data_IF_083537527326
#
_entry.id   IF_083537527326
#
_cell.length_a   1.000
_cell.length_b   1.000
_cell.length_c   1.000
_cell.angle_alpha   90.00
_cell.angle_beta   90.00
_cell.angle_gamma   90.00
#
_symmetry.space_group_name_H-M   'P 1'
#
loop_
_entity.id
_entity.type
_entity.pdbx_description
1 polymer ?
#
# COMPACT_ATOMS: atom_id res chain seq x y z
N UNK A 1 -7.48 -34.54 27.29
CA UNK A 1 -6.46 -33.61 26.36
C UNK A 1 -6.58 -33.98 25.27
N UNK A 2 -7.74 -33.86 24.67
CA UNK A 2 -8.00 -33.90 23.17
C UNK A 2 -8.28 -32.49 22.54
N UNK A 3 -8.22 -31.24 23.24
CA UNK A 3 -8.45 -29.90 23.10
C UNK A 3 -7.82 -29.25 22.12
N UNK A 4 -6.46 -29.65 21.28
CA UNK A 4 -5.79 -29.19 20.60
C UNK A 4 -5.54 -29.87 19.13
N UNK A 5 -6.17 -30.58 18.67
CA UNK A 5 -6.43 -31.03 17.21
C UNK A 5 -7.53 -30.29 16.16
N UNK A 6 -7.63 -29.10 15.89
CA UNK A 6 -8.27 -28.33 15.08
C UNK A 6 -7.30 -28.33 13.84
N UNK A 7 -8.29 -28.14 12.58
CA UNK A 7 -8.20 -28.26 11.27
C UNK A 7 -7.92 -26.87 11.33
N UNK A 8 -7.04 -26.36 10.92
CA UNK A 8 -6.96 -24.74 10.03
C UNK A 8 -7.53 -24.35 8.79
N UNK A 9 -8.22 -24.05 8.49
CA UNK A 9 -8.99 -23.93 7.18
C UNK A 9 -7.52 -23.03 6.40
N UNK A 10 -7.82 -23.40 4.75
CA UNK A 10 -6.66 -22.83 3.99
C UNK A 10 -6.96 -20.85 3.86
N UNK A 11 -7.26 -20.45 4.50
CA UNK A 11 -7.29 -18.78 4.37
C UNK A 11 -6.57 -18.57 5.88
N UNK A 12 -5.99 -17.01 5.54
CA UNK A 12 -4.97 -16.95 6.24
C UNK A 12 -5.61 -16.80 7.72
N UNK A 13 -4.76 -17.23 8.63
CA UNK A 13 -5.21 -16.93 10.24
C UNK A 13 -5.03 -15.49 10.79
N UNK A 14 -6.79 -15.28 10.53
CA UNK A 14 -7.06 -13.71 10.87
C UNK A 14 -7.55 -13.39 12.58
N UNK A 15 -7.39 -14.48 13.49
CA UNK A 15 -7.77 -14.50 15.00
C UNK A 15 -6.51 -13.72 15.01
N UNK A 16 -6.28 -12.57 15.32
CA UNK A 16 -4.86 -12.29 15.40
C UNK A 16 -4.03 -12.06 17.84
N UNK A 17 -6.16 -11.64 18.06
CA UNK A 17 -6.00 -12.01 19.58
C UNK A 17 -5.96 -13.42 20.14
N UNK A 18 -6.01 -15.08 19.28
CA UNK A 18 -5.52 -16.20 19.41
C UNK A 18 -4.23 -16.08 19.59
N UNK A 19 -3.32 -17.05 20.82
CA UNK A 19 -1.92 -17.77 20.81
C UNK A 19 -2.14 -18.19 19.12
N UNK A 20 -0.55 -17.55 18.26
CA UNK A 20 -0.09 -18.26 17.34
C UNK A 20 -0.04 -19.46 16.87
N UNK A 21 -0.69 -19.54 16.24
CA UNK A 21 -0.87 -21.75 16.09
C UNK A 21 0.49 -21.64 15.18
N UNK A 22 0.85 -21.10 14.03
CA UNK A 22 2.18 -20.61 13.34
C UNK A 22 3.71 -20.59 13.68
N UNK A 23 3.61 -20.39 15.30
CA UNK A 23 4.51 -19.80 15.92
C UNK A 23 5.22 -18.77 15.42
N UNK A 24 5.10 -17.59 14.57
CA UNK A 24 5.54 -16.45 14.01
C UNK A 24 5.54 -15.29 14.93
N UNK A 25 5.03 -15.43 16.02
CA UNK A 25 5.04 -13.96 16.87
C UNK A 25 6.35 -13.12 16.77
N UNK A 26 7.39 -14.11 17.85
CA UNK A 26 8.80 -13.58 18.00
C UNK A 26 9.22 -13.34 16.61
N UNK A 27 8.96 -13.73 15.38
CA UNK A 27 9.77 -13.08 13.79
C UNK A 27 8.80 -12.20 13.34
N UNK A 28 7.20 -12.17 13.73
CA UNK A 28 6.80 -10.33 13.55
C UNK A 28 6.89 -9.46 14.53
N UNK A 29 7.68 -9.81 15.56
CA UNK A 29 7.92 -8.88 16.53
C UNK A 29 9.09 -8.19 15.96
N UNK A 30 10.29 -8.91 15.66
CA UNK A 30 11.49 -8.78 14.66
C UNK A 30 11.54 -7.86 13.81
N UNK A 31 9.98 -7.57 12.87
CA UNK A 31 9.57 -6.75 11.91
C UNK A 31 9.63 -5.48 12.49
N UNK A 32 8.29 -5.96 13.72
CA UNK A 32 7.51 -4.90 13.92
C UNK A 32 9.31 -3.39 14.11
N UNK A 33 10.46 -4.58 15.31
CA UNK A 33 11.60 -3.26 15.77
C UNK A 33 12.09 -3.10 14.47
N UNK A 34 12.32 -3.94 13.64
CA UNK A 34 13.31 -3.36 12.51
C UNK A 34 12.47 -2.00 11.38
N UNK A 35 11.08 -1.79 11.54
CA UNK A 35 10.56 -1.08 10.96
C UNK A 35 10.44 0.25 11.68
N UNK A 36 9.93 0.28 13.00
CA UNK A 36 9.82 1.27 13.66
C UNK A 36 11.59 2.46 13.60
N UNK A 37 11.75 1.05 13.75
CA UNK A 37 13.87 1.81 14.62
C UNK A 37 14.42 2.36 12.99
N UNK A 38 13.91 1.79 12.01
CA UNK A 38 14.07 2.35 10.23
C UNK A 38 13.39 3.28 9.62
N UNK A 39 12.18 4.00 10.59
CA UNK A 39 11.89 5.05 10.15
C UNK A 39 12.33 6.85 9.23
N UNK A 40 13.80 6.90 10.03
CA UNK A 40 14.41 7.86 9.49
C UNK A 40 15.20 7.09 7.66
N UNK A 41 15.15 5.78 7.57
CA UNK A 41 15.94 5.31 6.47
C UNK A 41 14.50 5.20 5.47
N UNK A 42 13.25 6.01 5.56
CA UNK A 42 11.99 5.76 4.72
C UNK A 42 12.63 6.41 3.55
N UNK A 43 12.37 6.02 2.52
CA UNK A 43 11.47 4.94 1.73
C UNK A 43 12.32 3.83 1.71
N UNK A 44 11.54 2.63 2.75
CA UNK A 44 11.81 1.57 1.81
C UNK A 44 10.84 0.41 2.08
N UNK A 45 11.91 -0.92 1.44
CA UNK A 45 10.52 -1.98 0.77
C UNK A 45 11.07 -3.52 1.65
N UNK A 46 10.52 -4.07 2.28
CA UNK A 46 10.72 -5.55 2.97
C UNK A 46 9.66 -6.25 2.20
N UNK A 47 10.66 -7.40 1.14
CA UNK A 47 10.30 -8.58 0.75
C UNK A 47 9.83 -9.93 1.70
N UNK A 48 8.87 -10.27 1.65
CA UNK A 48 8.26 -11.49 3.04
C UNK A 48 8.23 -12.54 1.50
N UNK A 49 9.35 -13.54 1.79
CA UNK A 49 9.32 -14.81 0.94
C UNK A 49 8.93 -15.67 0.97
N UNK A 50 8.36 -17.08 0.91
CA UNK A 50 8.32 -18.18 1.77
C UNK A 50 7.11 -18.90 0.14
N UNK A 51 7.28 -20.36 0.44
CA UNK A 51 6.47 -21.33 -0.10
C UNK A 51 5.41 -21.01 0.06
N UNK A 52 3.78 -22.02 -0.89
CA UNK A 52 3.02 -21.95 -0.89
C UNK A 52 2.03 -22.73 0.37
N UNK A 53 1.54 -21.50 0.71
CA UNK A 53 0.92 -21.91 2.49
C UNK A 53 1.28 -21.93 3.58
N UNK A 54 2.82 -21.27 3.84
CA UNK A 54 3.46 -21.61 4.57
C UNK A 54 3.07 -20.29 5.73
N UNK A 55 2.06 -19.65 5.65
CA UNK A 55 1.64 -18.41 6.35
C UNK A 55 1.91 -16.90 5.89
N UNK A 56 2.54 -16.88 4.78
CA UNK A 56 2.99 -14.91 4.50
C UNK A 56 2.29 -14.05 4.66
N UNK A 57 0.61 -14.53 4.80
CA UNK A 57 -0.27 -13.29 4.92
C UNK A 57 -1.17 -13.16 5.95
N UNK A 58 -0.40 -13.96 6.92
CA UNK A 58 -0.77 -14.58 8.24
C UNK A 58 0.14 -13.50 8.93
N UNK A 59 1.57 -13.51 8.48
CA UNK A 59 2.34 -12.96 9.17
C UNK A 59 2.35 -11.45 8.82
N UNK A 60 1.84 -11.22 7.33
CA UNK A 60 1.75 -9.58 7.80
C UNK A 60 0.58 -9.21 8.28
N UNK A 61 -0.65 -9.64 8.12
CA UNK A 61 -1.73 -9.55 9.19
C UNK A 61 -1.84 -9.08 10.20
N UNK A 62 -0.51 -10.37 11.13
CA UNK A 62 -0.19 -9.96 12.30
C UNK A 62 0.88 -8.98 12.49
N UNK A 63 1.31 -8.64 11.97
CA UNK A 63 2.54 -7.62 11.36
C UNK A 63 1.86 -6.00 11.57
N UNK A 64 0.80 -6.30 10.52
CA UNK A 64 -0.20 -4.54 10.25
C UNK A 64 -0.62 -4.37 11.92
N UNK A 65 -1.37 -5.76 12.95
CA UNK A 65 -2.14 -5.59 13.95
C UNK A 65 -1.52 -5.53 14.53
N UNK A 66 0.56 -5.24 15.15
CA UNK A 66 0.94 -4.83 15.87
C UNK A 66 1.47 -3.58 15.50
N UNK A 67 1.42 -2.99 14.46
CA UNK A 67 1.83 -1.95 13.77
C UNK A 67 0.64 -0.86 13.86
N UNK A 68 -0.64 -1.20 13.86
CA UNK A 68 -1.92 -0.17 14.02
C UNK A 68 -1.82 0.25 15.71
N UNK A 69 -1.42 -0.64 16.71
CA UNK A 69 -1.41 -0.78 17.83
C UNK A 69 -0.42 0.48 18.06
N UNK A 70 0.75 0.69 17.32
CA UNK A 70 2.08 2.11 17.63
C UNK A 70 1.57 3.22 16.31
N UNK A 71 2.83 4.07 16.26
CA UNK A 71 2.22 5.17 15.86
C UNK A 71 2.63 5.04 14.35
N UNK A 72 1.97 4.02 13.74
CA UNK A 72 1.63 3.76 11.51
C UNK A 72 0.71 3.94 11.73
N UNK A 73 0.17 4.09 10.65
CA UNK A 73 -0.76 4.24 9.85
C UNK A 73 -0.64 3.06 8.61
N UNK A 74 -1.19 2.19 8.35
CA UNK A 74 -1.46 0.99 7.94
C UNK A 74 -2.35 0.96 6.71
N UNK A 75 -1.81 0.92 5.49
CA UNK A 75 -2.77 0.50 4.10
C UNK A 75 -2.76 -1.05 3.76
N UNK A 76 -4.07 -1.58 3.24
CA UNK A 76 -3.36 -2.71 2.23
C UNK A 76 -4.08 -3.26 1.18
N UNK A 77 -3.15 -3.25 0.13
CA UNK A 77 -3.14 -3.74 -1.10
C UNK A 77 -3.27 -4.69 -1.91
N UNK A 78 -4.57 -5.09 -2.93
CA UNK A 78 -4.23 -6.35 -3.26
C UNK A 78 -4.15 -6.21 -4.57
N UNK A 79 -3.08 -6.43 -5.47
CA UNK A 79 -2.87 -6.34 -6.63
C UNK A 79 -3.47 -7.40 -7.65
N UNK A 80 -3.60 -8.68 -6.83
CA UNK A 80 -4.67 -9.44 -8.01
C UNK A 80 -5.69 -9.26 -8.58
N UNK A 81 -6.42 -8.63 -7.20
CA UNK A 81 -7.77 -7.67 -7.39
C UNK A 81 -7.76 -7.11 -8.98
N UNK A 82 -6.51 -6.68 -9.59
CA UNK A 82 -7.09 -5.86 -10.28
C UNK A 82 -5.63 -6.60 -11.74
N UNK A 83 -5.78 -7.75 -11.83
CA UNK A 83 -4.72 -8.49 -12.67
C UNK A 83 -4.94 -8.46 -13.58
N UNK A 84 -6.35 -8.46 -14.71
CA UNK A 84 -6.47 -8.30 -15.89
C UNK A 84 -6.77 -6.59 -16.35
N UNK A 85 -6.04 -5.75 -15.46
CA UNK A 85 -6.42 -4.63 -15.74
C UNK A 85 -5.13 -3.87 -16.10
N UNK A 86 -4.63 -3.47 -17.43
CA UNK A 86 -3.21 -2.55 -17.59
C UNK A 86 -3.11 -1.77 -16.48
N UNK A 87 -3.90 -1.24 -15.78
CA UNK A 87 -3.83 -0.54 -14.57
C UNK A 87 -4.07 -0.34 -13.25
N UNK A 88 -3.00 -1.59 -12.73
CA UNK A 88 -2.89 -1.85 -11.63
C UNK A 88 -2.41 -0.64 -10.57
N UNK A 89 -1.41 -0.01 -10.88
CA UNK A 89 -0.70 1.17 -10.42
C UNK A 89 -2.36 2.35 -9.58
N UNK A 90 -3.21 2.53 -10.63
CA UNK A 90 -4.38 3.46 -10.51
C UNK A 90 -5.59 2.63 -9.18
N UNK A 91 -5.12 1.29 -9.27
CA UNK A 91 -6.05 0.47 -8.12
C UNK A 91 -4.78 0.78 -6.34
N UNK A 92 -3.90 0.95 -6.84
CA UNK A 92 -2.91 1.37 -5.49
C UNK A 92 -3.03 2.75 -5.65
N UNK A 93 -2.85 3.50 -6.29
CA UNK A 93 -2.76 4.99 -6.04
C UNK A 93 -4.11 5.84 -5.38
N UNK A 94 -5.17 5.05 -5.58
CA UNK A 94 -6.72 5.02 -5.29
C UNK A 94 -6.79 4.76 -3.85
N UNK A 95 -6.33 3.34 -3.47
CA UNK A 95 -5.92 2.94 -2.57
C UNK A 95 -5.89 3.65 -1.22
N UNK A 96 -4.53 4.26 -1.73
CA UNK A 96 -3.64 5.60 -0.67
C UNK A 96 -4.43 6.66 -0.48
N UNK A 97 -5.60 6.96 -2.01
CA UNK A 97 -6.11 8.03 -2.06
C UNK A 97 -6.83 7.99 -0.96
N UNK A 98 -8.01 6.81 -0.94
CA UNK A 98 -8.76 6.50 -0.18
C UNK A 98 -9.00 6.70 1.32
N UNK A 99 -7.62 6.81 2.01
CA UNK A 99 -7.26 6.83 3.13
C UNK A 99 -7.23 8.13 3.89
N UNK A 100 -6.67 9.42 2.48
CA UNK A 100 -7.07 10.60 3.19
C UNK A 100 -8.42 11.20 3.62
N UNK A 101 -8.41 12.10 4.13
CA UNK A 101 -9.97 12.72 4.70
C UNK A 101 -9.96 13.48 3.58
N UNK A 102 -11.13 13.95 3.15
CA UNK A 102 -11.35 15.02 2.39
C UNK A 102 -11.28 16.72 2.50
N UNK A 103 -10.96 16.65 3.83
CA UNK A 103 -10.35 18.02 4.55
C UNK A 103 -8.88 18.34 3.75
N UNK A 104 -8.00 17.38 3.94
CA UNK A 104 -6.52 16.76 3.74
C UNK A 104 -6.39 17.11 2.25
N UNK A 105 -7.24 16.87 1.07
CA UNK A 105 -7.61 16.31 0.09
C UNK A 105 -7.87 17.90 -0.76
N UNK A 106 -9.08 18.51 0.35
CA UNK A 106 -9.89 19.48 -0.01
C UNK A 106 -8.39 21.26 -0.04
N UNK A 107 -7.58 20.97 0.87
CA UNK A 107 -6.83 21.82 1.07
C UNK A 107 -5.72 21.77 0.23
N UNK A 108 -5.21 20.94 -0.26
CA UNK A 108 -3.97 20.31 -1.44
C UNK A 108 -4.64 21.08 -2.28
N UNK A 109 -5.88 20.66 -3.02
CA UNK A 109 -6.75 20.92 -3.81
C UNK A 109 -7.00 22.79 -4.22
N UNK A 110 -6.88 23.43 -2.69
CA UNK A 110 -6.90 24.90 -2.85
C UNK A 110 -5.33 25.45 -3.30
N UNK A 111 -4.27 24.86 -2.56
CA UNK A 111 -3.05 25.25 -3.37
C UNK A 111 -2.55 25.11 -4.62
N UNK A 112 -2.97 23.66 -5.38
CA UNK A 112 -2.44 22.91 -6.00
C UNK A 112 -3.45 22.39 -7.27
N UNK A 113 -4.56 23.32 -7.05
CA UNK A 113 -5.46 23.35 -8.23
C UNK A 113 -5.61 22.48 -9.71
N UNK A 114 -4.60 22.77 -10.47
CA UNK A 114 -4.66 22.52 -11.80
C UNK A 114 -4.39 20.54 -11.94
N UNK A 115 -3.04 20.66 -11.35
CA UNK A 115 -2.61 19.15 -11.49
C UNK A 115 -3.23 17.84 -10.25
N UNK A 116 -4.08 18.36 -9.15
CA UNK A 116 -4.79 17.44 -8.00
C UNK A 116 -5.93 17.40 -9.23
N UNK A 117 -6.82 18.36 -9.48
CA UNK A 117 -7.71 17.44 -10.22
C UNK A 117 -7.63 16.80 -11.06
N UNK A 118 -6.37 17.26 -11.92
CA UNK A 118 -6.36 16.69 -13.09
C UNK A 118 -6.25 15.18 -12.72
N UNK A 119 -5.48 14.98 -11.40
CA UNK A 119 -4.72 13.17 -11.08
C UNK A 119 -6.16 12.56 -10.34
N UNK A 120 -7.07 13.14 -9.92
CA UNK A 120 -8.14 13.17 -9.36
C UNK A 120 -9.17 12.78 -9.56
N UNK A 121 -9.63 13.18 -10.84
CA UNK A 121 -10.65 13.26 -12.34
C UNK A 121 -9.82 11.69 -13.00
N UNK A 122 -8.41 11.58 -13.08
CA UNK A 122 -7.61 10.38 -13.81
C UNK A 122 -8.05 9.45 -12.87
N UNK A 123 -8.32 9.42 -11.28
CA UNK A 123 -8.33 8.02 -10.43
C UNK A 123 -9.59 7.79 -10.31
N UNK A 124 -10.40 8.72 -10.29
CA UNK A 124 -11.92 8.45 -9.81
C UNK A 124 -13.04 8.72 -10.78
N UNK A 125 -12.28 8.45 -12.73
CA UNK A 125 -13.35 8.38 -13.48
C UNK A 125 -13.78 7.44 -13.25
N UNK A 126 -14.79 6.30 -13.14
CA UNK A 126 -15.60 5.88 -13.08
C UNK A 126 -14.88 4.41 -13.90
N UNK A 127 -14.48 3.32 -13.67
CA UNK A 127 -14.16 2.72 -14.69
C UNK A 127 -14.54 1.69 -15.64
N UNK A 128 -15.18 2.87 -17.02
CA UNK A 128 -14.82 2.60 -18.11
C UNK A 128 -13.87 2.16 -19.34
N UNK A 129 -13.65 0.97 -19.03
CA UNK A 129 -12.01 0.07 -19.88
C UNK A 129 -12.40 0.11 -21.08
N UNK A 130 -12.77 1.20 -21.72
CA UNK A 130 -12.61 1.42 -22.99
C UNK A 130 -12.04 2.69 -24.06
N UNK A 131 -12.20 4.09 -23.27
CA UNK A 131 -11.93 5.34 -24.25
C UNK A 131 -10.52 5.86 -23.48
N UNK A 132 -10.22 5.91 -21.91
CA UNK A 132 -9.06 6.09 -21.26
C UNK A 132 -7.95 5.73 -21.31
N UNK A 133 -7.84 4.68 -22.04
CA UNK A 133 -6.53 3.68 -21.68
C UNK A 133 -5.49 4.78 -22.23
N UNK A 134 -5.67 5.23 -23.94
CA UNK A 134 -4.54 5.57 -25.07
C UNK A 134 -4.47 7.37 -24.14
N UNK A 135 -5.45 8.02 -23.64
CA UNK A 135 -5.32 9.51 -23.13
C UNK A 135 -4.39 9.08 -21.80
N UNK A 136 -4.20 8.11 -21.00
CA UNK A 136 -3.65 8.00 -19.90
C UNK A 136 -2.11 7.41 -20.30
N UNK A 137 -2.48 6.89 -21.28
CA UNK A 137 -0.87 6.26 -21.68
C UNK A 137 0.26 7.69 -22.37
N UNK A 138 -1.09 8.81 -22.89
CA UNK A 138 -0.20 9.44 -23.28
C UNK A 138 0.29 10.48 -22.26
N UNK A 139 -0.43 10.83 -21.02
CA UNK A 139 -0.01 11.36 -19.69
C UNK A 139 0.93 10.58 -19.52
N UNK A 140 0.94 9.43 -19.70
CA UNK A 140 2.19 8.46 -18.74
C UNK A 140 3.59 8.44 -19.72
N UNK A 141 2.98 8.53 -20.97
CA UNK A 141 4.16 9.19 -21.71
C UNK A 141 5.10 10.22 -21.79
N UNK A 142 4.25 11.44 -20.74
CA UNK A 142 5.00 12.85 -21.07
C UNK A 142 5.63 13.38 -19.90
N UNK A 143 6.37 13.62 -19.71
CA UNK A 143 7.10 14.21 -19.01
C UNK A 143 7.92 14.22 -17.41
N UNK A 144 8.57 14.18 -17.08
CA UNK A 144 9.59 13.78 -16.00
C UNK A 144 8.90 14.90 -14.80
N UNK A 145 8.33 16.24 -15.28
CA UNK A 145 8.18 17.40 -14.12
C UNK A 145 6.23 16.80 -13.75
N UNK A 146 5.59 16.43 -14.38
CA UNK A 146 4.49 15.31 -14.27
C UNK A 146 4.92 14.59 -13.32
N UNK A 147 5.54 13.78 -13.23
CA UNK A 147 6.18 12.19 -11.93
C UNK A 147 6.82 13.45 -11.05
N UNK A 148 7.42 13.89 -10.91
CA UNK A 148 8.11 14.76 -10.08
C UNK A 148 7.20 15.76 -9.10
N UNK A 149 5.88 16.41 -9.89
CA UNK A 149 4.72 17.11 -8.91
C UNK A 149 3.82 16.01 -8.56
N UNK A 150 3.68 15.11 -8.86
CA UNK A 150 2.85 14.31 -8.27
C UNK A 150 3.27 13.80 -7.21
N UNK A 151 5.21 13.21 -7.07
CA UNK A 151 5.62 12.70 -5.86
C UNK A 151 5.27 13.84 -5.37
N UNK A 152 5.77 14.99 -5.10
CA UNK A 152 5.85 16.26 -4.37
C UNK A 152 4.13 16.49 -3.97
N UNK A 153 3.11 16.41 -4.46
CA UNK A 153 2.00 15.81 -3.80
C UNK A 153 1.61 15.12 -3.18
N UNK A 154 2.23 13.98 -3.35
CA UNK A 154 1.79 12.55 -2.66
C UNK A 154 2.66 13.08 -1.39
N UNK A 155 3.81 13.16 -1.17
CA UNK A 155 5.00 13.28 -0.22
C UNK A 155 3.93 14.53 0.93
N UNK A 156 3.46 15.84 -0.07
CA UNK A 156 2.70 16.55 0.85
C UNK A 156 1.09 16.00 1.78
N UNK A 157 0.54 14.93 0.88
CA UNK A 157 -0.22 14.53 1.01
C UNK A 157 -0.72 13.73 2.45
N UNK A 158 0.87 12.64 2.33
CA UNK A 158 0.78 11.71 3.55
C UNK A 158 1.36 12.22 4.60
N UNK A 159 2.82 13.31 4.49
CA UNK A 159 2.88 14.12 5.51
C UNK A 159 1.67 15.08 6.05
N UNK A 160 0.93 15.59 5.40
CA UNK A 160 0.09 16.34 6.21
C UNK A 160 -1.30 15.22 6.60
N UNK A 161 -1.68 13.96 6.28
CA UNK A 161 -1.97 13.28 6.98
C UNK A 161 -1.47 12.34 7.78
N UNK A 162 -0.49 12.04 8.20
CA UNK A 162 0.39 11.51 9.17
C UNK A 162 0.35 12.60 10.47
N UNK A 163 0.54 13.78 9.97
CA UNK A 163 0.47 14.81 11.09
C UNK A 163 -1.21 14.84 11.58
N UNK A 164 -1.68 14.94 11.21
CA UNK A 164 -3.44 14.98 11.21
C UNK A 164 -3.82 13.68 12.16
N UNK A 165 -3.10 12.67 11.92
CA UNK A 165 -3.19 11.26 12.90
C UNK A 165 -2.91 11.12 13.98
N UNK A 166 -1.83 12.01 14.08
CA UNK A 166 -0.52 11.74 14.89
C UNK A 166 0.53 10.43 14.87
N UNK A 167 0.29 10.06 13.57
CA UNK A 167 1.16 8.93 13.39
C UNK A 167 2.66 9.24 13.05
N UNK A 168 3.82 8.30 12.49
CA UNK A 168 5.26 8.81 12.16
C UNK A 168 5.34 8.15 11.01
N UNK A 169 5.04 7.30 10.53
CA UNK A 169 4.94 6.32 9.27
C UNK A 169 3.86 5.19 9.14
N UNK A 170 3.64 5.72 7.66
CA UNK A 170 2.32 4.80 6.70
C UNK A 170 3.57 3.60 6.11
N UNK A 171 2.85 2.15 6.42
CA UNK A 171 3.32 1.28 5.81
C UNK A 171 2.16 0.47 5.07
N UNK A 172 2.69 0.65 3.48
CA UNK A 172 1.57 -0.09 2.34
C UNK A 172 2.03 -1.75 2.44
N UNK A 173 0.84 -2.56 3.18
CA UNK A 173 1.10 -4.02 2.88
C UNK A 173 0.90 -4.17 1.21
N UNK A 174 1.76 -4.91 0.36
CA UNK A 174 1.21 -5.20 -1.15
C UNK A 174 1.27 -6.95 -0.53
N UNK A 175 -0.11 -7.50 -0.49
CA UNK A 175 0.08 -8.85 -0.49
C UNK A 175 -0.52 -9.48 -2.26
N UNK A 176 0.14 -10.93 -2.45
CA UNK A 176 -0.25 -11.62 -3.23
C UNK A 176 0.06 -10.89 -4.29
N UNK A 177 1.06 -10.98 -4.43
CA UNK A 177 1.71 -10.20 -5.80
C UNK A 177 2.23 -10.94 -6.80
N UNK A 178 2.61 -12.41 -6.32
CA UNK A 178 3.18 -13.47 -7.06
C UNK A 178 1.78 -14.00 -7.39
N UNK A 179 0.76 -13.36 -7.18
CA UNK A 179 -0.15 -14.23 -8.22
C UNK A 179 -0.63 -13.76 -9.32
N UNK A 180 -0.26 -12.18 -9.31
CA UNK A 180 -0.23 -11.49 -10.01
C UNK A 180 0.10 -12.08 -12.00
N UNK A 181 -0.51 -11.68 -13.10
CA UNK A 181 0.35 -11.90 -14.43
C UNK A 181 2.15 -10.58 -13.93
N UNK A 182 2.92 -11.32 -14.35
CA UNK A 182 4.38 -10.56 -14.49
C UNK A 182 4.25 -9.27 -14.47
N UNK A 183 3.67 -8.76 -15.85
CA UNK A 183 3.49 -7.32 -16.05
C UNK A 183 3.01 -6.61 -15.10
N UNK A 184 2.00 -7.32 -14.43
CA UNK A 184 1.06 -6.06 -13.65
C UNK A 184 1.87 -6.46 -12.15
N UNK A 185 2.74 -6.94 -12.05
CA UNK A 185 3.87 -7.15 -11.08
C UNK A 185 4.75 -5.92 -10.86
N UNK A 186 5.54 -6.07 -12.01
CA UNK A 186 6.42 -4.88 -12.62
C UNK A 186 5.81 -3.95 -12.61
N UNK A 187 4.35 -3.82 -13.05
CA UNK A 187 3.52 -2.07 -13.24
C UNK A 187 3.18 -1.71 -11.16
N UNK A 188 2.77 -2.57 -10.66
CA UNK A 188 3.25 -1.96 -9.57
C UNK A 188 4.32 -2.10 -8.65
N UNK A 189 5.22 -2.43 -8.78
CA UNK A 189 6.75 -2.08 -8.25
C UNK A 189 7.08 -1.04 -8.94
N UNK A 190 7.08 -0.05 -10.11
CA UNK A 190 7.19 0.91 -10.86
C UNK A 190 6.42 1.79 -10.54
N UNK A 191 5.16 1.57 -10.61
CA UNK A 191 4.13 2.61 -9.06
C UNK A 191 4.44 3.01 -8.02
N UNK A 192 5.13 2.16 -6.82
CA UNK A 192 5.64 2.43 -5.82
C UNK A 192 7.25 3.30 -5.92
N UNK A 193 7.74 3.09 -7.16
CA UNK A 193 9.09 3.95 -7.20
C UNK A 193 9.11 5.08 -7.74
N UNK A 194 7.86 5.56 -8.60
CA UNK A 194 7.47 6.13 -9.35
C UNK A 194 6.69 7.60 -8.55
N UNK A 195 5.96 6.80 -7.61
CA UNK A 195 4.50 8.12 -7.11
C UNK A 195 4.24 7.51 -5.39
N UNK A 196 5.37 6.77 -5.17
CA UNK A 196 5.27 6.61 -3.23
C UNK A 196 6.26 6.25 -2.37
N UNK A 197 7.74 6.67 -3.62
CA UNK A 197 8.78 6.59 -3.09
C UNK A 197 9.20 8.12 -2.21
N UNK A 198 8.86 8.38 -1.32
CA UNK A 198 8.49 9.41 -0.75
C UNK A 198 9.01 9.11 0.81
N UNK A 199 8.94 10.22 1.54
CA UNK A 199 9.87 10.10 3.15
C UNK A 199 8.58 9.54 3.95
N UNK A 200 8.71 8.84 5.31
CA UNK A 200 7.96 8.05 5.94
C UNK A 200 6.52 6.90 5.03
N UNK A 201 7.34 6.62 4.05
CA UNK A 201 6.53 5.67 3.64
C UNK A 201 7.43 3.76 4.14
N UNK A 202 6.78 2.68 3.66
CA UNK A 202 7.19 1.93 4.31
C UNK A 202 6.20 0.54 3.11
N UNK A 203 7.22 -0.21 2.40
CA UNK A 203 6.60 -1.54 1.66
C UNK A 203 6.54 -2.41 2.00
#
# INVERSE_FOLDING_TARGET
MLDELRILGDTPFDNIGEKDPLGYDEFVDSFVDIILNSKEATPFTIGIQGEWGVGKTTVMKRLQERLKEKECLTIWFNPWKYAEKEEVWRGLIKTVFDEFSSDTIEKILSEKKEILIKIVDTITKKLGLGETISELRDIFRLDTRFINEFESIMEEMITRHLEEKEKDLLVIFIDDLDRCRPECAIRILEAIKLYLCVPKCAF
#
